data_IF_527434622031
#
_entry.id   IF_527434622031
#
_cell.length_a   1.000
_cell.length_b   1.000
_cell.length_c   1.000
_cell.angle_alpha   90.00
_cell.angle_beta   90.00
_cell.angle_gamma   90.00
#
_symmetry.space_group_name_H-M   'P 1'
#
loop_
_entity.id
_entity.type
_entity.pdbx_description
1 polymer ?
#
# COMPACT_ATOMS: atom_id res chain seq x y z
N UNK A 1 32.90 22.45 -0.21
CA UNK A 1 32.08 21.75 0.40
C UNK A 1 31.43 20.62 0.30
N UNK A 2 30.42 20.87 -0.83
CA UNK A 2 29.47 20.31 -1.28
C UNK A 2 30.12 18.94 -2.24
N UNK A 3 31.27 18.80 -2.55
CA UNK A 3 31.67 17.45 -3.00
C UNK A 3 32.40 16.11 -2.49
N UNK A 4 32.13 16.66 -0.84
CA UNK A 4 33.03 15.67 -0.28
C UNK A 4 31.67 14.67 0.65
N UNK A 5 30.54 15.58 0.74
CA UNK A 5 29.58 15.06 1.27
C UNK A 5 28.56 13.98 0.00
N UNK A 6 28.65 14.51 -1.13
CA UNK A 6 28.32 13.62 -2.55
C UNK A 6 29.27 12.01 -2.32
N UNK A 7 30.70 12.12 -2.04
CA UNK A 7 31.48 11.26 -2.02
C UNK A 7 31.02 9.94 -0.73
N UNK A 8 31.02 10.75 0.20
CA UNK A 8 30.96 10.10 1.15
C UNK A 8 29.40 8.99 1.28
N UNK A 9 28.69 9.94 0.92
CA UNK A 9 27.53 9.08 0.22
C UNK A 9 27.61 7.86 -0.05
N UNK A 10 28.72 8.39 -1.30
CA UNK A 10 28.55 7.08 -2.48
C UNK A 10 29.69 5.65 -1.73
N UNK A 11 30.26 6.10 -1.02
CA UNK A 11 31.32 4.89 -0.47
C UNK A 11 30.38 4.29 0.93
N UNK A 12 29.30 4.87 1.46
CA UNK A 12 28.69 4.40 2.50
C UNK A 12 27.58 3.00 1.45
N UNK A 13 27.41 3.99 0.57
CA UNK A 13 26.30 2.70 -0.36
C UNK A 13 26.94 1.57 -0.52
N UNK A 14 28.62 1.99 -1.74
CA UNK A 14 29.39 0.46 -1.62
C UNK A 14 29.53 -0.34 -0.51
N UNK A 15 29.90 0.27 0.48
CA UNK A 15 30.04 -0.92 1.94
C UNK A 15 29.34 -1.57 2.07
N UNK A 16 27.55 -0.83 2.11
CA UNK A 16 26.52 -1.83 2.61
C UNK A 16 26.74 -2.65 1.22
N UNK A 17 26.45 -2.57 0.31
CA UNK A 17 26.38 -3.46 -1.00
C UNK A 17 27.43 -4.45 -0.97
N UNK A 18 28.77 -4.31 -0.48
CA UNK A 18 29.81 -5.10 -0.27
C UNK A 18 29.86 -5.99 0.69
N UNK A 19 28.83 -5.52 1.91
CA UNK A 19 28.41 -6.57 3.25
C UNK A 19 27.57 -7.54 2.92
N UNK A 20 26.72 -7.03 2.00
CA UNK A 20 25.66 -8.24 1.52
C UNK A 20 26.01 -9.02 0.84
N UNK A 21 27.16 -9.12 0.00
CA UNK A 21 27.89 -9.93 -0.72
C UNK A 21 28.86 -11.22 0.38
N UNK A 22 29.25 -10.76 1.72
CA UNK A 22 29.88 -11.68 1.58
C UNK A 22 28.49 -12.46 2.99
N UNK A 23 27.87 -12.21 3.29
CA UNK A 23 26.66 -13.15 4.25
C UNK A 23 25.93 -13.52 3.59
N UNK A 24 25.99 -13.93 2.23
CA UNK A 24 25.14 -15.23 1.88
C UNK A 24 25.16 -16.96 2.75
N UNK A 25 25.06 -17.05 4.01
CA UNK A 25 25.36 -17.97 5.01
C UNK A 25 23.66 -18.21 5.10
N UNK A 26 23.07 -18.69 4.54
CA UNK A 26 21.70 -19.58 5.26
C UNK A 26 21.04 -19.15 6.66
N UNK A 27 20.34 -17.84 6.34
CA UNK A 27 20.03 -17.57 7.86
C UNK A 27 18.47 -17.34 7.58
N UNK A 28 17.61 -18.27 8.81
CA UNK A 28 16.04 -18.59 8.68
C UNK A 28 14.83 -16.87 8.08
N UNK A 29 14.36 -17.08 7.51
CA UNK A 29 13.29 -16.25 6.32
C UNK A 29 12.80 -15.23 7.16
N UNK A 30 12.79 -15.04 8.29
CA UNK A 30 11.87 -13.77 8.82
C UNK A 30 12.56 -12.50 8.95
N UNK A 31 14.05 -12.21 8.84
CA UNK A 31 14.82 -11.30 8.99
C UNK A 31 15.31 -10.42 7.59
N UNK A 32 14.58 -11.31 6.29
CA UNK A 32 14.95 -10.74 5.34
C UNK A 32 13.99 -9.53 4.87
N UNK A 33 12.75 -9.64 5.20
CA UNK A 33 11.60 -9.22 4.85
C UNK A 33 11.97 -7.62 5.54
N UNK A 34 12.38 -7.32 6.30
CA UNK A 34 12.86 -5.89 7.31
C UNK A 34 13.91 -5.13 7.14
N UNK A 35 15.08 -6.00 6.28
CA UNK A 35 15.97 -5.46 5.29
C UNK A 35 16.03 -5.42 4.50
N UNK A 36 14.52 -6.08 3.08
CA UNK A 36 14.06 -5.94 2.19
C UNK A 36 13.39 -4.45 2.31
N UNK A 37 12.57 -4.38 3.09
CA UNK A 37 11.75 -2.93 3.56
C UNK A 37 12.34 -2.16 3.82
N UNK A 38 13.15 -2.00 4.37
CA UNK A 38 14.73 -1.04 4.32
C UNK A 38 15.68 -0.29 3.30
N UNK A 39 15.95 -1.60 2.36
CA UNK A 39 16.57 -0.99 1.17
C UNK A 39 15.41 -0.38 0.13
N UNK A 40 14.54 -0.84 0.30
CA UNK A 40 13.41 -0.64 -1.13
C UNK A 40 13.15 0.93 -0.26
N UNK A 41 13.14 1.26 1.14
CA UNK A 41 12.92 2.70 1.16
C UNK A 41 14.19 3.41 0.71
N UNK A 42 15.05 3.33 0.27
CA UNK A 42 16.11 3.68 -0.01
C UNK A 42 15.98 4.43 -1.69
N UNK A 43 15.02 3.63 -2.50
CA UNK A 43 14.96 3.74 -3.92
C UNK A 43 13.67 4.21 -3.89
N UNK A 44 12.91 4.49 -3.22
CA UNK A 44 11.45 5.46 -3.53
C UNK A 44 11.67 6.56 -3.67
N UNK A 45 10.76 6.90 -4.78
CA UNK A 45 10.72 8.51 -5.22
C UNK A 45 9.51 9.08 -4.44
N UNK A 46 9.08 10.36 -4.08
CA UNK A 46 8.30 10.88 -3.29
C UNK A 46 7.02 10.75 -4.71
N UNK A 47 5.59 9.52 -4.04
CA UNK A 47 4.52 9.47 -4.89
C UNK A 47 4.89 7.69 -4.53
N UNK A 48 5.93 6.91 -4.79
CA UNK A 48 6.10 5.51 -4.67
C UNK A 48 5.60 5.02 -3.05
N UNK A 49 4.98 3.91 -2.95
CA UNK A 49 4.60 3.45 -1.96
C UNK A 49 4.92 1.85 -2.42
N UNK A 50 5.93 0.70 -1.70
CA UNK A 50 5.56 -0.59 -1.92
C UNK A 50 4.87 -1.09 -1.08
N UNK A 51 3.66 -2.07 -1.37
CA UNK A 51 2.89 -2.84 -1.03
C UNK A 51 3.46 -4.04 -0.64
N UNK A 52 3.72 -4.74 0.25
CA UNK A 52 3.81 -6.13 0.75
C UNK A 52 2.76 -7.11 0.84
N UNK A 53 2.03 -7.56 0.16
CA UNK A 53 0.80 -8.25 0.79
C UNK A 53 1.05 -9.36 0.70
N UNK A 54 0.95 -9.92 1.91
CA UNK A 54 1.33 -11.32 2.13
C UNK A 54 1.00 -12.56 0.85
N UNK A 55 2.29 -13.15 0.51
CA UNK A 55 2.22 -14.50 -0.82
C UNK A 55 2.04 -13.58 -2.17
N UNK A 56 2.26 -12.29 -2.14
CA UNK A 56 2.85 -11.81 -3.22
C UNK A 56 3.61 -11.17 -3.05
N UNK A 57 4.60 -10.80 -4.38
CA UNK A 57 6.00 -10.01 -4.88
C UNK A 57 5.16 -8.62 -4.45
N UNK A 58 6.76 -7.95 -3.66
CA UNK A 58 6.40 -6.32 -4.08
C UNK A 58 5.39 -5.55 -5.00
N UNK A 59 4.38 -4.83 -4.73
CA UNK A 59 3.48 -4.23 -5.28
C UNK A 59 3.60 -2.58 -5.14
N UNK A 60 4.18 -2.30 -6.44
CA UNK A 60 4.63 -0.79 -6.47
C UNK A 60 3.59 0.16 -6.71
N UNK A 61 2.73 1.17 -5.79
CA UNK A 61 1.90 1.64 -6.05
C UNK A 61 1.89 2.73 -6.05
N UNK A 62 1.61 4.16 -6.54
CA UNK A 62 1.06 5.62 -6.54
C UNK A 62 0.39 5.84 -5.41
N UNK A 63 1.01 6.73 -4.26
CA UNK A 63 0.54 7.14 -3.00
C UNK A 63 -0.08 8.55 -3.29
N UNK A 64 -1.76 8.65 -3.28
CA UNK A 64 -2.37 10.08 -3.03
C UNK A 64 -2.31 10.08 -1.50
N UNK A 65 -2.08 11.18 -0.85
CA UNK A 65 -2.57 11.75 0.40
C UNK A 65 -4.01 12.40 -0.19
N UNK A 66 -4.75 11.69 0.99
CA UNK A 66 -6.14 12.49 1.61
C UNK A 66 -6.02 12.82 2.64
N UNK A 67 -6.68 14.31 2.71
CA UNK A 67 -7.08 14.59 3.58
C UNK A 67 -8.17 14.62 4.30
N UNK A 68 -8.92 13.89 5.38
CA UNK A 68 -9.95 13.82 5.35
C UNK A 68 -11.34 14.83 5.17
N UNK A 69 -10.68 16.23 5.33
CA UNK A 69 -11.65 17.36 5.13
C UNK A 69 -12.07 17.64 3.84
N UNK A 70 -11.78 16.42 2.36
CA UNK A 70 -11.81 17.11 1.49
C UNK A 70 -12.61 15.58 0.32
N UNK A 71 -14.16 16.06 0.47
CA UNK A 71 -15.04 15.31 -0.76
C UNK A 71 -14.07 15.27 -2.11
N UNK A 72 -13.61 14.20 -2.79
CA UNK A 72 -13.36 14.23 -4.16
C UNK A 72 -13.28 12.88 -4.17
N UNK A 73 -13.25 12.82 -5.67
CA UNK A 73 -12.56 11.35 -6.91
C UNK A 73 -10.92 11.63 -6.54
N UNK A 74 -10.32 10.48 -6.12
CA UNK A 74 -8.65 10.86 -5.84
C UNK A 74 -8.34 10.07 -7.42
N UNK A 75 -7.31 10.57 -7.68
CA UNK A 75 -6.75 10.57 -8.85
C UNK A 75 -5.98 8.88 -9.32
N UNK A 76 -6.53 8.53 -10.42
CA UNK A 76 -6.30 7.00 -11.09
C UNK A 76 -5.49 6.63 -10.50
N UNK A 77 -5.49 4.99 -10.39
CA UNK A 77 -4.41 4.29 -9.77
C UNK A 77 -3.56 3.93 -11.02
N UNK A 78 -2.49 3.56 -10.82
CA UNK A 78 -1.48 3.01 -11.64
C UNK A 78 -1.83 1.56 -12.35
N UNK A 79 -1.23 1.33 -13.48
CA UNK A 79 -1.93 0.12 -13.93
C UNK A 79 -0.46 -0.54 -13.92
N UNK A 80 -0.65 -2.08 -12.80
CA UNK A 80 0.40 -2.70 -13.54
C UNK A 80 -0.04 -3.82 -14.73
N UNK A 81 0.74 -4.31 -15.50
CA UNK A 81 0.63 -5.11 -16.63
C UNK A 81 -0.80 -4.68 -17.25
N UNK A 82 -1.36 -5.82 -17.71
CA UNK A 82 -2.13 -5.78 -18.90
C UNK A 82 -3.78 -5.68 -18.18
N UNK A 83 -4.39 -4.38 -17.33
CA UNK A 83 -5.65 -4.35 -17.63
C UNK A 83 -5.67 -4.30 -15.99
N UNK A 84 -4.69 -4.98 -14.76
CA UNK A 84 -4.92 -4.64 -13.80
C UNK A 84 -4.80 -3.12 -12.99
N UNK A 85 -5.43 -2.65 -12.52
CA UNK A 85 -4.60 -1.22 -12.06
C UNK A 85 -5.11 -1.34 -10.17
N UNK A 86 -3.53 -0.70 -9.65
CA UNK A 86 -3.82 -0.14 -8.21
C UNK A 86 -3.36 0.90 -7.56
N UNK A 87 -3.41 1.20 -6.12
CA UNK A 87 -3.00 2.46 -5.56
C UNK A 87 -3.37 1.82 -4.71
N UNK A 88 -2.19 3.03 -3.47
CA UNK A 88 -2.41 3.00 -1.93
C UNK A 88 -2.70 4.21 -1.99
N UNK A 89 -4.03 4.93 -0.98
CA UNK A 89 -4.06 5.74 -0.62
C UNK A 89 -3.73 6.13 0.60
N UNK A 90 -2.80 7.07 1.14
CA UNK A 90 -2.70 7.78 2.11
C UNK A 90 -3.85 8.77 3.01
N UNK A 91 -4.69 8.15 3.81
CA UNK A 91 -5.80 8.87 4.48
C UNK A 91 -4.99 9.90 5.82
N UNK A 92 -5.01 10.92 5.68
CA UNK A 92 -4.39 11.85 6.79
C UNK A 92 -5.38 11.94 7.71
N UNK A 93 -6.50 11.68 7.36
CA UNK A 93 -7.81 12.45 8.28
C UNK A 93 -7.94 11.14 9.81
N UNK A 94 -8.63 12.24 10.39
CA UNK A 94 -9.52 11.58 11.88
C UNK A 94 -10.30 10.99 11.81
N UNK A 95 -10.27 10.14 13.19
CA UNK A 95 -11.59 8.89 13.25
C UNK A 95 -13.07 9.25 12.84
N UNK A 96 -12.77 9.85 11.84
CA UNK A 96 -15.04 10.13 12.03
C UNK A 96 -14.91 10.17 9.85
N UNK A 97 -13.37 9.82 9.39
CA UNK A 97 -13.82 9.66 7.86
C UNK A 97 -14.16 8.64 7.00
N UNK A 98 -14.95 8.39 6.60
CA UNK A 98 -15.22 7.24 5.61
C UNK A 98 -14.98 7.35 4.29
N UNK A 99 -14.82 6.19 3.68
CA UNK A 99 -14.70 5.83 2.24
C UNK A 99 -15.20 5.09 1.77
N UNK A 100 -16.18 5.21 0.11
CA UNK A 100 -16.67 4.39 -0.52
C UNK A 100 -15.79 4.34 -1.38
N UNK A 101 -15.86 2.73 -2.42
CA UNK A 101 -15.10 2.10 -3.15
C UNK A 101 -16.12 1.24 -3.80
N UNK A 102 -16.53 2.21 -5.26
CA UNK A 102 -17.34 1.04 -6.04
C UNK A 102 -16.58 0.46 -7.65
N UNK A 103 -17.22 -0.81 -7.59
CA UNK A 103 -16.69 -1.32 -9.08
C UNK A 103 -16.00 -2.85 -8.39
N UNK A 104 -14.94 -3.59 -9.16
CA UNK A 104 -14.48 -4.88 -8.72
C UNK A 104 -13.13 -4.59 -8.07
N UNK A 105 -13.24 -5.12 -7.30
CA UNK A 105 -12.08 -5.18 -6.35
C UNK A 105 -10.99 -5.76 -5.54
N UNK A 106 -9.80 -5.88 -4.87
CA UNK A 106 -9.44 -6.22 -3.40
C UNK A 106 -9.03 -5.16 -2.90
N UNK A 107 -8.98 -5.26 -1.42
CA UNK A 107 -9.39 -3.88 -0.72
C UNK A 107 -8.25 -4.20 0.48
N UNK A 108 -7.28 -3.70 1.51
CA UNK A 108 -6.56 -3.74 2.07
C UNK A 108 -6.39 -2.55 2.98
N UNK A 109 -6.80 -2.52 4.14
CA UNK A 109 -6.52 -1.64 5.21
C UNK A 109 -5.47 -1.72 5.64
N UNK A 110 -4.01 -0.63 5.92
CA UNK A 110 -3.38 -0.46 6.90
C UNK A 110 -3.04 0.09 7.48
N UNK A 111 -3.14 0.27 8.66
CA UNK A 111 -2.90 1.27 9.98
C UNK A 111 -1.03 1.61 10.09
N UNK A 112 -0.89 2.39 9.45
CA UNK A 112 0.48 3.66 9.35
C UNK A 112 0.44 4.98 8.83
N UNK A 113 1.71 5.87 9.24
CA UNK A 113 1.42 6.86 8.58
C UNK A 113 2.58 7.02 7.58
N UNK A 114 3.33 5.88 7.15
CA UNK A 114 4.70 5.88 6.67
C UNK A 114 4.50 4.42 5.82
N UNK A 115 5.00 4.93 4.34
CA UNK A 115 5.68 3.15 3.19
C UNK A 115 6.88 2.93 3.78
N UNK A 116 7.10 1.87 3.00
CA UNK A 116 6.44 0.67 2.81
C UNK A 116 5.33 0.20 3.69
N UNK A 117 4.15 -0.80 3.29
CA UNK A 117 3.37 -1.05 3.90
C UNK A 117 3.89 -2.85 3.66
N UNK A 118 3.26 -3.25 4.81
CA UNK A 118 3.62 -4.88 4.92
C UNK A 118 2.29 -5.32 6.27
N UNK A 119 2.95 -6.71 6.35
CA UNK A 119 1.62 -7.83 6.64
C UNK A 119 1.80 -7.52 8.39
N UNK A 120 2.62 -6.49 8.95
CA UNK A 120 2.80 -6.28 9.92
C UNK A 120 2.19 -4.80 10.63
N UNK A 121 1.54 -3.98 9.30
CA UNK A 121 0.69 -3.17 9.30
C UNK A 121 -0.80 -2.97 8.75
N UNK A 122 -1.03 -3.96 8.93
CA UNK A 122 -2.33 -4.58 7.98
C UNK A 122 -3.27 -4.07 9.59
N UNK A 123 -4.50 -3.26 9.06
CA UNK A 123 -5.44 -2.63 10.27
C UNK A 123 -6.17 -3.95 10.37
N UNK A 124 -6.73 -3.51 11.61
CA UNK A 124 -7.61 -4.87 12.10
C UNK A 124 -9.14 -4.30 12.16
N UNK A 125 -10.09 -5.30 11.68
CA UNK A 125 -11.44 -4.98 11.31
C UNK A 125 -12.15 -5.20 12.31
N UNK A 126 -12.60 -4.22 12.80
CA UNK A 126 -13.89 -3.96 14.03
C UNK A 126 -13.06 -3.29 15.04
N UNK A 127 -11.85 -3.52 15.44
CA UNK A 127 -10.70 -2.09 15.84
C UNK A 127 -10.42 -1.07 15.46
N UNK A 128 -9.91 -0.87 14.48
CA UNK A 128 -9.38 0.33 13.48
C UNK A 128 -10.20 0.76 12.33
N UNK A 129 -10.96 -0.32 12.09
CA UNK A 129 -11.73 0.04 10.72
C UNK A 129 -13.11 -0.31 10.73
N UNK A 130 -14.20 -0.67 10.27
CA UNK A 130 -15.14 -1.15 9.70
C UNK A 130 -15.25 -1.22 8.18
N UNK A 131 -15.58 -2.12 7.50
CA UNK A 131 -16.25 -2.12 6.33
C UNK A 131 -17.02 -3.43 5.56
N UNK A 132 -18.08 -2.87 4.78
CA UNK A 132 -19.06 -3.67 4.35
C UNK A 132 -19.56 -3.38 2.92
N UNK A 133 -20.51 -4.22 2.25
CA UNK A 133 -20.74 -3.88 0.78
C UNK A 133 -19.81 -5.45 -0.12
N UNK A 134 -18.92 -5.85 0.27
CA UNK A 134 -18.20 -7.32 0.08
C UNK A 134 -18.12 -8.67 1.12
N UNK A 135 -17.10 -9.06 0.81
CA UNK A 135 -16.88 -10.61 1.49
C UNK A 135 -15.14 -10.43 1.67
N UNK A 136 -14.91 -11.29 2.68
CA UNK A 136 -13.55 -11.59 3.10
C UNK A 136 -13.00 -12.52 2.19
N UNK A 137 -11.96 -11.84 1.50
CA UNK A 137 -11.17 -12.61 0.60
C UNK A 137 -9.31 -13.10 1.03
N UNK A 138 -8.92 -14.42 0.79
CA UNK A 138 -7.77 -14.63 0.99
C UNK A 138 -6.91 -15.38 -0.35
N UNK A 139 -7.96 -15.57 -1.27
CA UNK A 139 -7.30 -15.86 -2.56
C UNK A 139 -6.22 -14.94 -3.10
N UNK A 140 -6.51 -13.97 -3.52
CA UNK A 140 -5.67 -13.54 -3.78
C UNK A 140 -4.92 -12.05 -3.20
N UNK A 141 -5.35 -12.07 -2.43
CA UNK A 141 -4.47 -11.18 -1.00
C UNK A 141 -4.91 -11.98 0.28
N UNK A 142 -3.88 -12.25 1.23
CA UNK A 142 -4.65 -12.42 2.79
C UNK A 142 -5.01 -10.75 2.80
N UNK A 143 -6.48 -11.11 4.01
CA UNK A 143 -6.45 -10.22 4.71
C UNK A 143 -7.11 -9.27 3.93
N UNK A 144 -7.88 -9.44 2.81
CA UNK A 144 -8.52 -8.80 1.70
C UNK A 144 -9.94 -8.66 1.87
N UNK A 145 -10.68 -7.43 1.41
CA UNK A 145 -11.56 -7.58 0.94
C UNK A 145 -12.41 -7.39 -0.13
N UNK A 146 -12.94 -8.47 -0.89
CA UNK A 146 -13.32 -8.51 -2.09
C UNK A 146 -14.67 -7.54 -2.19
N UNK A 147 -14.62 -6.87 -3.76
CA UNK A 147 -16.43 -6.64 -3.89
C UNK A 147 -16.18 -7.23 -5.33
N UNK A 148 -17.14 -7.47 -5.53
CA UNK A 148 -17.63 -7.93 -7.32
C UNK A 148 -18.70 -6.82 -8.07
N UNK A 149 -18.38 -6.05 -9.04
CA UNK A 149 -19.36 -4.94 -9.32
C UNK A 149 -20.22 -4.62 -8.34
N UNK A 150 -19.78 -3.93 -7.22
CA UNK A 150 -20.60 -3.80 -6.06
C UNK A 150 -20.11 -2.18 -5.31
N UNK A 151 -20.63 -1.54 -4.20
CA UNK A 151 -20.03 -0.61 -3.32
C UNK A 151 -20.00 -1.08 -1.94
N UNK A 152 -18.33 -0.80 -1.55
CA UNK A 152 -18.09 -1.10 -0.09
C UNK A 152 -18.02 0.27 0.45
N UNK A 153 -18.02 0.17 1.59
CA UNK A 153 -18.32 1.45 2.45
C UNK A 153 -17.06 1.18 3.70
N UNK A 154 -16.20 2.16 4.01
CA UNK A 154 -15.19 1.92 4.90
C UNK A 154 -15.59 3.07 5.90
N UNK A 155 -15.07 2.65 7.63
CA UNK A 155 -15.22 3.76 8.42
C UNK A 155 -14.06 3.60 9.33
N UNK A 156 -13.30 4.62 9.05
CA UNK A 156 -11.84 4.15 9.93
C UNK A 156 -12.50 5.06 11.62
N UNK A 157 -12.04 3.70 12.32
CA UNK A 157 -12.66 4.42 14.03
C UNK A 157 -11.10 4.41 14.79
N UNK A 158 -10.10 4.59 14.17
CA UNK A 158 -8.95 5.97 15.05
C UNK A 158 -7.99 6.66 14.38
N UNK A 159 -7.81 7.70 15.36
CA UNK A 159 -7.38 9.45 14.76
C UNK A 159 -6.00 9.58 14.24
N UNK A 160 -5.41 8.46 13.27
CA UNK A 160 -4.76 8.48 12.50
C UNK A 160 -3.92 7.42 12.02
N UNK A 161 -3.98 7.73 10.70
CA UNK A 161 -2.73 7.01 9.82
C UNK A 161 -3.15 6.02 9.31
N UNK A 162 -3.76 5.87 8.36
CA UNK A 162 -4.38 4.82 7.30
C UNK A 162 -3.95 4.83 6.15
N UNK A 163 -3.54 3.53 5.36
CA UNK A 163 -3.42 3.21 4.17
C UNK A 163 -4.53 2.65 3.63
N UNK A 164 -5.08 2.92 2.49
CA UNK A 164 -5.80 2.01 1.46
C UNK A 164 -5.62 1.48 -0.04
N UNK A 165 -5.03 0.02 0.44
CA UNK A 165 -4.32 -0.15 -1.03
C UNK A 165 -5.96 -1.23 -1.73
N UNK A 166 -6.28 -0.55 -2.94
CA UNK A 166 -6.79 -1.17 -3.81
C UNK A 166 -6.53 -2.12 -4.87
N UNK A 167 -6.89 -3.04 -5.07
CA UNK A 167 -6.23 -3.64 -6.11
C UNK A 167 -7.71 -3.90 -7.17
N UNK A 168 -7.61 -3.26 -8.36
CA UNK A 168 -8.46 -3.47 -9.23
C UNK A 168 -8.73 -4.50 -10.10
N UNK A 169 -10.52 -5.45 -10.25
CA UNK A 169 -10.48 -6.41 -10.73
C UNK A 169 -10.95 -6.28 -12.35
N UNK A 170 -9.83 -6.69 -13.36
CA UNK A 170 -10.53 -6.24 -15.02
C UNK A 170 -11.66 -7.27 -15.08
N UNK A 171 -12.14 -6.55 -16.11
CA UNK A 171 -13.16 -7.46 -16.85
C UNK A 171 -13.07 -7.74 -18.08
N UNK A 172 -13.09 -9.29 -18.98
CA UNK A 172 -13.66 -9.48 -20.31
C UNK A 172 -12.54 -8.40 -21.23
N UNK A 173 -11.27 -8.37 -20.76
CA UNK A 173 -10.23 -7.33 -21.83
C UNK A 173 -10.55 -5.89 -21.45
N UNK A 174 -11.14 -5.35 -20.70
CA UNK A 174 -11.21 -3.81 -20.60
C UNK A 174 -10.47 -3.61 -18.92
N UNK A 175 -9.91 -2.57 -19.32
CA UNK A 175 -9.27 -1.89 -18.25
C UNK A 175 -10.10 -1.84 -17.07
N UNK A 176 -9.79 -2.09 -15.56
CA UNK A 176 -10.82 -2.09 -14.15
C UNK A 176 -11.01 -0.78 -13.63
N UNK A 177 -12.50 -0.46 -13.69
CA UNK A 177 -12.88 0.85 -13.28
C UNK A 177 -13.62 0.48 -12.09
N UNK A 178 -12.54 1.26 -11.29
CA UNK A 178 -12.95 1.42 -10.01
C UNK A 178 -12.98 2.57 -9.34
N UNK A 179 -13.83 3.58 -8.82
CA UNK A 179 -14.26 4.82 -8.16
C UNK A 179 -14.06 4.40 -6.68
N UNK A 180 -13.37 6.21 -5.99
CA UNK A 180 -13.74 5.61 -4.42
C UNK A 180 -13.55 7.61 -4.51
N UNK A 181 -14.45 7.72 -2.96
CA UNK A 181 -15.30 8.98 -2.40
C UNK A 181 -14.77 9.06 -1.26
N UNK A 182 -14.37 10.01 -0.58
CA UNK A 182 -14.51 10.33 0.75
C UNK A 182 -15.33 10.97 1.21
N UNK A 183 -15.68 10.84 2.68
CA UNK A 183 -16.98 11.56 3.19
C UNK A 183 -16.27 11.73 4.74
N UNK A 184 -16.79 12.66 5.21
CA UNK A 184 -17.19 13.25 6.90
C UNK A 184 -18.07 12.61 7.47
#
# INVERSE_FOLDING_TARGET
MKSLEKKMSLFVLLAIVGALTLQCEKKEDNQNETLLLGLAALTYSPGDCAVFASGKAQINTWTNDITGTTSGTPPKLSTMGIGHVTTAMKLTGDGSTSMTVQGSAFIIVYKSSTCPLGTNNVAVRGTDYSISGGADSNGEFPDSYKITNQTASITFTASTGFYVFIYAIPRSGQSAAVTYTFSQ
#
